data_IF_602841820333
#
_entry.id   IF_602841820333
#
_cell.length_a   1.000
_cell.length_b   1.000
_cell.length_c   1.000
_cell.angle_alpha   90.00
_cell.angle_beta   90.00
_cell.angle_gamma   90.00
#
_symmetry.space_group_name_H-M   'P 1'
#
loop_
_entity.id
_entity.type
_entity.pdbx_description
1 polymer ?
#
# COMPACT_ATOMS: atom_id res chain seq x y z
N UNK A 1 0.25 15.48 2.17
CA UNK A 1 -0.23 14.59 1.11
C UNK A 1 -1.14 13.76 2.18
N UNK A 2 -1.92 12.87 2.09
CA UNK A 2 -2.94 12.03 2.88
C UNK A 2 -2.75 10.76 1.57
N UNK A 3 -1.40 10.00 0.81
CA UNK A 3 -2.03 8.73 0.32
C UNK A 3 -3.04 8.43 0.77
N UNK A 4 -3.73 7.54 2.11
CA UNK A 4 -4.72 6.43 2.31
C UNK A 4 -5.81 7.24 1.86
N UNK A 5 -6.05 8.64 1.80
CA UNK A 5 -7.30 8.88 1.41
C UNK A 5 -7.41 9.10 -0.60
N UNK A 6 -6.19 9.54 -1.27
CA UNK A 6 -6.18 9.19 -2.51
C UNK A 6 -6.07 7.95 -2.75
N UNK A 7 -5.82 7.07 -2.14
CA UNK A 7 -5.65 5.79 -2.32
C UNK A 7 -6.95 5.20 -2.48
N UNK A 8 -7.95 5.26 -1.68
CA UNK A 8 -9.18 4.69 -1.30
C UNK A 8 -10.19 5.83 -2.41
N UNK A 9 -9.77 6.81 -2.90
CA UNK A 9 -10.72 7.46 -4.16
C UNK A 9 -10.43 6.55 -5.19
N UNK A 10 -9.13 6.79 -5.27
CA UNK A 10 -8.63 6.15 -6.22
C UNK A 10 -9.69 4.73 -6.63
N UNK A 11 -9.27 3.88 -5.26
CA UNK A 11 -10.38 2.46 -5.80
C UNK A 11 -12.05 2.93 -5.78
N UNK A 12 -12.44 3.99 -5.39
CA UNK A 12 -13.88 4.31 -5.47
C UNK A 12 -13.88 4.80 -6.93
N UNK A 13 -12.94 5.24 -7.76
CA UNK A 13 -13.27 5.62 -8.92
C UNK A 13 -12.69 4.38 -10.24
N UNK A 14 -12.29 3.56 -9.41
CA UNK A 14 -12.04 2.42 -10.47
C UNK A 14 -13.22 1.16 -10.34
N UNK A 15 -13.68 1.42 -8.87
CA UNK A 15 -15.60 0.68 -9.24
C UNK A 15 -16.15 1.61 -9.77
N UNK A 16 -16.29 2.66 -10.34
CA UNK A 16 -17.19 3.46 -11.24
C UNK A 16 -16.99 3.06 -12.46
N UNK A 17 -17.82 2.71 -13.37
CA UNK A 17 -17.02 2.26 -14.48
C UNK A 17 -17.35 3.77 -16.02
N UNK A 18 -17.89 4.87 -15.64
CA UNK A 18 -17.70 5.88 -16.03
C UNK A 18 -16.45 6.56 -15.81
N UNK A 19 -16.03 6.98 -14.03
CA UNK A 19 -14.90 6.93 -13.53
C UNK A 19 -13.83 6.67 -14.43
N UNK A 20 -13.49 5.53 -14.11
CA UNK A 20 -12.84 4.47 -14.56
C UNK A 20 -12.93 4.89 -16.39
N UNK A 21 -13.50 5.17 -16.89
CA UNK A 21 -12.83 5.37 -18.24
C UNK A 21 -12.51 6.69 -18.53
N UNK A 22 -13.10 7.58 -17.58
CA UNK A 22 -12.47 8.75 -17.32
C UNK A 22 -10.92 9.28 -17.40
N UNK A 23 -11.06 8.50 -15.97
CA UNK A 23 -9.56 8.21 -15.79
C UNK A 23 -8.33 7.21 -16.45
N UNK A 24 -8.50 6.38 -17.59
CA UNK A 24 -8.32 5.94 -18.61
C UNK A 24 -7.95 6.49 -19.40
N UNK A 25 -8.85 7.37 -20.37
CA UNK A 25 -8.38 8.28 -21.38
C UNK A 25 -7.50 9.50 -20.65
N UNK A 26 -7.42 9.84 -19.37
CA UNK A 26 -6.36 10.37 -18.78
C UNK A 26 -4.97 10.02 -18.68
N UNK A 27 -5.09 8.87 -18.44
CA UNK A 27 -3.58 7.88 -18.35
C UNK A 27 -3.28 7.84 -19.77
N UNK A 28 -3.70 7.48 -20.74
CA UNK A 28 -3.50 7.02 -21.85
C UNK A 28 -2.83 8.41 -22.27
N UNK A 29 -3.38 9.15 -22.30
CA UNK A 29 -2.66 10.61 -22.81
C UNK A 29 -1.41 11.09 -22.28
N UNK A 30 -0.84 10.57 -20.32
CA UNK A 30 -0.17 11.30 -19.52
C UNK A 30 1.65 10.64 -20.38
N UNK A 31 2.00 11.58 -20.22
CA UNK A 31 3.85 10.84 -20.22
C UNK A 31 4.33 11.85 -19.47
N UNK A 32 5.67 11.14 -19.25
CA UNK A 32 6.45 11.62 -18.66
C UNK A 32 7.27 13.36 -18.43
N UNK A 33 7.24 14.39 -17.45
CA UNK A 33 7.25 15.54 -17.76
C UNK A 33 7.46 15.82 -16.35
N UNK A 34 8.76 16.67 -15.75
CA UNK A 34 9.40 16.87 -14.40
C UNK A 34 8.56 18.19 -13.96
N UNK A 35 8.13 19.26 -14.89
CA UNK A 35 7.59 20.50 -14.62
C UNK A 35 5.84 19.67 -13.94
N UNK A 36 5.24 19.30 -14.99
CA UNK A 36 3.68 18.64 -15.03
C UNK A 36 4.09 18.03 -13.34
N UNK A 37 4.72 16.67 -13.11
CA UNK A 37 4.95 16.07 -11.98
C UNK A 37 5.52 16.91 -10.39
N UNK A 38 5.81 18.60 -10.77
CA UNK A 38 6.19 19.23 -9.51
C UNK A 38 4.59 19.90 -9.51
N UNK A 39 4.06 20.58 -10.39
CA UNK A 39 2.34 20.88 -10.51
C UNK A 39 1.64 19.86 -9.62
N UNK A 40 1.24 18.99 -10.10
CA UNK A 40 0.49 17.65 -9.83
C UNK A 40 0.81 17.76 -8.22
N UNK A 41 2.16 17.46 -7.63
CA UNK A 41 2.82 16.99 -6.09
C UNK A 41 2.68 18.16 -5.79
N UNK A 42 2.52 19.47 -6.10
CA UNK A 42 2.34 20.45 -5.21
C UNK A 42 0.63 21.39 -5.43
N UNK A 43 -0.12 20.53 -6.31
CA UNK A 43 -1.64 20.82 -6.38
C UNK A 43 -2.33 20.19 -5.02
N UNK A 44 -3.71 21.13 -4.83
CA UNK A 44 -4.40 21.01 -3.87
C UNK A 44 -5.45 19.77 -4.57
N UNK A 45 -6.18 18.89 -3.21
CA UNK A 45 -6.88 17.95 -4.08
C UNK A 45 -7.80 18.26 -4.81
N UNK A 46 -7.88 17.66 -6.12
CA UNK A 46 -8.49 17.95 -7.25
C UNK A 46 -10.06 16.95 -6.93
N UNK A 47 -10.89 16.71 -7.96
CA UNK A 47 -11.80 16.07 -7.25
C UNK A 47 -11.50 14.58 -7.90
N UNK A 48 -12.46 13.34 -7.37
CA UNK A 48 -12.16 11.74 -7.58
C UNK A 48 -11.45 11.65 -9.07
N UNK A 49 -11.72 11.86 -9.72
CA UNK A 49 -10.74 11.25 -11.33
C UNK A 49 -9.55 11.91 -11.35
N UNK A 50 -8.94 13.38 -10.53
CA UNK A 50 -8.42 13.85 -10.71
C UNK A 50 -7.33 13.59 -9.64
N UNK A 51 -7.69 13.22 -8.46
CA UNK A 51 -7.16 12.44 -7.24
C UNK A 51 -6.67 11.43 -7.65
N UNK A 52 -7.14 10.24 -8.36
CA UNK A 52 -6.81 9.19 -9.15
C UNK A 52 -5.95 9.41 -10.02
N UNK A 53 -5.95 9.90 -11.24
CA UNK A 53 -5.51 10.32 -12.08
C UNK A 53 -3.50 10.59 -11.30
N UNK A 54 -3.80 12.04 -10.23
CA UNK A 54 -2.46 12.45 -10.00
C UNK A 54 -1.89 11.09 -8.94
N UNK A 55 -2.31 10.42 -8.40
CA UNK A 55 -1.96 9.13 -7.24
C UNK A 55 -1.16 8.73 -8.12
N UNK A 56 -1.95 8.17 -9.47
CA UNK A 56 -1.17 7.15 -10.57
C UNK A 56 0.34 7.70 -11.37
N UNK A 57 -0.37 8.90 -11.41
CA UNK A 57 0.66 9.57 -11.96
C UNK A 57 2.10 9.75 -11.09
N UNK A 58 2.01 10.32 -10.25
CA UNK A 58 2.74 10.53 -9.57
C UNK A 58 4.06 9.18 -8.67
N UNK A 59 2.80 8.44 -8.44
CA UNK A 59 3.58 6.37 -8.35
C UNK A 59 4.28 6.61 -9.26
N UNK A 60 4.14 5.99 -10.62
CA UNK A 60 4.84 5.93 -12.22
C UNK A 60 5.76 6.73 -12.27
N UNK A 61 5.82 7.98 -11.98
CA UNK A 61 7.03 9.02 -12.47
C UNK A 61 7.80 9.24 -11.46
N UNK A 62 7.80 8.91 -10.39
CA UNK A 62 8.45 9.00 -9.17
C UNK A 62 9.80 8.39 -8.81
N UNK A 63 11.13 8.79 -8.74
CA UNK A 63 12.03 7.87 -8.19
C UNK A 63 11.29 7.02 -7.21
N UNK A 64 11.64 5.87 -7.98
CA UNK A 64 11.17 4.48 -6.75
C UNK A 64 9.33 4.36 -6.35
N UNK A 65 9.03 5.07 -7.04
CA UNK A 65 7.36 5.16 -6.84
C UNK A 65 6.82 6.12 -5.49
N UNK A 66 7.96 6.77 -4.51
CA UNK A 66 7.64 7.13 -3.63
C UNK A 66 7.04 8.87 -3.85
N UNK A 67 6.35 9.36 -4.79
CA UNK A 67 5.69 9.98 -5.88
C UNK A 67 6.25 11.66 -4.91
N UNK A 68 7.36 11.54 -4.55
CA UNK A 68 8.40 12.80 -3.86
C UNK A 68 8.88 13.76 -4.80
N UNK A 69 10.00 12.70 -5.83
CA UNK A 69 10.78 13.36 -6.58
C UNK A 69 10.68 12.65 -7.94
N UNK A 70 10.60 13.45 -8.95
CA UNK A 70 10.54 12.82 -10.34
C UNK A 70 11.74 11.98 -10.77
N UNK A 71 11.40 10.89 -11.51
CA UNK A 71 12.44 9.78 -11.81
C UNK A 71 13.28 10.43 -12.73
N UNK A 72 14.10 10.95 -13.50
CA UNK A 72 14.78 11.20 -14.47
C UNK A 72 15.76 10.29 -15.38
N UNK A 73 15.33 9.06 -14.95
CA UNK A 73 15.71 7.69 -15.85
C UNK A 73 14.78 7.26 -16.88
N UNK A 74 13.78 7.82 -16.82
CA UNK A 74 12.86 7.26 -17.81
C UNK A 74 13.26 7.31 -18.95
N UNK A 75 14.11 5.98 -19.52
CA UNK A 75 14.23 5.95 -21.37
C UNK A 75 13.03 5.46 -22.02
N UNK A 76 12.78 6.58 -23.16
CA UNK A 76 12.20 5.98 -24.08
C UNK A 76 10.57 6.79 -23.55
N UNK A 77 9.77 6.13 -24.23
CA UNK A 77 8.78 6.37 -24.67
C UNK A 77 7.97 6.11 -23.47
N UNK A 78 7.54 6.32 -22.36
CA UNK A 78 7.03 5.47 -21.17
C UNK A 78 5.86 6.35 -20.95
N UNK A 79 4.59 6.11 -21.97
CA UNK A 79 3.42 6.05 -21.84
C UNK A 79 3.05 5.24 -21.06
N UNK A 80 1.75 5.60 -20.01
CA UNK A 80 0.75 4.97 -18.84
C UNK A 80 -0.01 3.69 -19.56
N UNK A 81 0.57 3.48 -21.36
CA UNK A 81 -0.46 2.64 -22.04
C UNK A 81 -0.98 0.99 -21.51
N UNK A 82 0.34 0.37 -20.48
CA UNK A 82 -0.37 -0.46 -19.65
C UNK A 82 -1.24 -0.53 -18.50
N UNK A 83 -1.61 0.75 -18.16
CA UNK A 83 -3.14 0.61 -17.67
C UNK A 83 -4.12 0.11 -18.38
N UNK A 84 -4.25 -0.94 -18.53
CA UNK A 84 -5.59 -1.56 -19.03
C UNK A 84 -6.87 -1.54 -18.07
N UNK A 85 -8.27 -1.52 -18.31
CA UNK A 85 -9.24 -1.56 -17.73
C UNK A 85 -9.34 -2.86 -17.63
N UNK A 86 -9.12 -3.48 -18.35
CA UNK A 86 -9.16 -5.21 -17.75
C UNK A 86 -8.38 -5.75 -16.56
N UNK A 87 -7.25 -4.78 -16.51
CA UNK A 87 -6.56 -5.76 -15.24
C UNK A 87 -7.46 -5.15 -13.96
N UNK A 88 -8.75 -4.15 -14.17
CA UNK A 88 -9.46 -3.43 -12.71
C UNK A 88 -10.53 -4.25 -12.50
N UNK A 89 -11.29 -5.00 -13.98
CA UNK A 89 -12.39 -6.02 -13.30
C UNK A 89 -12.97 -6.27 -11.78
N UNK A 90 -11.70 -7.00 -11.46
CA UNK A 90 -11.68 -7.62 -10.16
C UNK A 90 -12.14 -6.54 -8.63
N UNK A 91 -11.74 -5.14 -9.39
CA UNK A 91 -12.27 -4.13 -8.29
C UNK A 91 -13.27 -3.85 -7.38
N UNK A 92 -14.25 -4.24 -8.85
CA UNK A 92 -15.93 -3.74 -8.32
C UNK A 92 -16.30 -4.69 -7.75
N UNK A 93 -16.53 -6.01 -7.42
CA UNK A 93 -16.95 -6.57 -6.23
C UNK A 93 -16.25 -6.62 -4.74
N UNK A 94 -15.19 -5.47 -4.77
CA UNK A 94 -13.98 -5.74 -3.67
C UNK A 94 -14.93 -4.34 -2.47
N UNK A 95 -15.11 -4.75 -1.74
CA UNK A 95 -15.57 -3.74 -0.05
C UNK A 95 -14.42 -2.87 0.21
N UNK A 96 -14.41 -1.11 -0.58
CA UNK A 96 -13.56 -0.59 0.07
C UNK A 96 -13.51 0.29 1.27
N UNK A 97 -12.85 0.01 2.08
CA UNK A 97 -13.27 0.80 3.63
C UNK A 97 -12.01 1.75 3.64
N UNK A 98 -12.68 3.10 4.29
CA UNK A 98 -11.91 3.93 5.07
C UNK A 98 -12.16 4.01 6.55
N UNK A 99 -11.09 3.68 7.07
CA UNK A 99 -11.42 3.27 8.49
C UNK A 99 -10.18 3.09 9.52
N UNK A 100 -10.03 3.23 10.55
CA UNK A 100 -8.98 2.72 11.52
C UNK A 100 -9.22 1.11 11.67
N UNK A 101 -7.89 0.53 11.66
CA UNK A 101 -7.88 -0.99 11.88
C UNK A 101 -8.48 -1.57 12.45
N UNK A 102 -8.83 -1.13 14.41
CA UNK A 102 -9.59 -1.41 15.26
C UNK A 102 -10.99 -1.34 15.00
N UNK A 103 -11.49 -0.21 14.34
CA UNK A 103 -13.08 -0.47 13.84
C UNK A 103 -13.17 -1.61 12.62
N UNK A 104 -11.92 -1.65 11.45
CA UNK A 104 -12.60 -2.29 10.32
C UNK A 104 -12.50 -4.31 11.02
N UNK A 105 -11.17 -4.23 12.29
CA UNK A 105 -11.31 -5.34 12.80
C UNK A 105 -12.31 -5.95 13.43
N UNK A 106 -13.17 -5.25 14.63
CA UNK A 106 -14.43 -5.13 14.89
C UNK A 106 -16.13 -4.97 13.67
N UNK A 107 -15.75 -4.36 13.13
CA UNK A 107 -16.64 -4.32 11.92
C UNK A 107 -17.19 -6.01 11.12
N UNK A 108 -15.69 -6.58 10.94
CA UNK A 108 -15.77 -7.58 10.36
C UNK A 108 -15.06 -8.58 10.91
N UNK A 109 -15.64 -9.09 12.83
CA UNK A 109 -15.30 -9.87 13.39
C UNK A 109 -15.64 -10.88 12.88
N UNK A 110 -15.81 -12.58 12.02
CA UNK A 110 -16.56 -13.49 11.66
C UNK A 110 -15.28 -14.98 12.07
N UNK A 111 -16.19 -15.99 12.13
CA UNK A 111 -15.04 -17.08 12.51
C UNK A 111 -14.66 -17.58 11.39
N UNK A 112 -15.27 -17.61 10.38
CA UNK A 112 -14.64 -18.00 8.73
C UNK A 112 -13.97 -16.24 8.02
N UNK A 113 -13.34 -15.71 8.60
CA UNK A 113 -12.84 -14.32 8.26
C UNK A 113 -11.23 -14.49 8.06
N UNK A 114 -10.67 -14.38 6.86
CA UNK A 114 -9.02 -14.17 6.92
C UNK A 114 -8.41 -13.08 7.25
N UNK A 115 -8.16 -12.26 7.59
CA UNK A 115 -7.24 -10.85 7.76
C UNK A 115 -5.89 -11.40 7.17
N UNK A 116 -5.20 -10.38 6.10
CA UNK A 116 -4.24 -10.52 5.99
C UNK A 116 -3.69 -9.08 6.15
N UNK A 117 -2.90 -8.88 6.85
CA UNK A 117 -2.73 -7.85 8.33
C UNK A 117 -0.84 -7.67 7.20
N UNK A 118 -0.72 -6.39 6.65
CA UNK A 118 -0.06 -5.69 5.86
C UNK A 118 0.59 -4.22 6.54
N UNK A 119 0.76 -3.74 7.40
CA UNK A 119 0.98 -2.72 8.12
C UNK A 119 2.21 -2.10 7.55
N UNK A 120 2.37 -0.39 7.91
CA UNK A 120 3.38 -0.06 7.56
C UNK A 120 4.59 -0.05 8.71
N UNK A 121 6.19 -1.29 8.57
CA UNK A 121 7.15 -1.36 9.05
C UNK A 121 7.56 -0.49 9.73
N UNK A 122 8.02 -0.67 11.16
CA UNK A 122 8.23 0.75 12.02
C UNK A 122 10.05 1.22 11.66
N UNK A 123 10.50 0.42 10.61
CA UNK A 123 11.47 0.96 10.54
C UNK A 123 11.54 2.41 9.21
N UNK A 124 10.33 2.00 8.45
CA UNK A 124 9.72 3.03 7.33
C UNK A 124 9.24 4.27 7.78
N UNK A 125 9.19 4.49 9.28
CA UNK A 125 8.24 5.02 9.69
C UNK A 125 8.58 6.75 9.45
N UNK A 126 9.58 7.19 8.59
CA UNK A 126 9.81 8.83 8.39
C UNK A 126 9.32 8.28 6.95
N UNK A 127 8.84 7.47 6.39
CA UNK A 127 8.21 7.47 4.60
C UNK A 127 6.71 7.58 4.66
N UNK A 128 6.06 7.66 5.95
CA UNK A 128 4.90 7.65 6.25
C UNK A 128 4.26 8.66 6.98
N UNK A 129 3.18 9.70 6.65
CA UNK A 129 3.16 10.19 7.49
C UNK A 129 1.98 10.12 9.08
N UNK A 130 1.67 9.03 8.93
CA UNK A 130 1.06 7.93 10.12
C UNK A 130 2.30 7.13 10.39
N UNK A 131 3.47 7.45 11.10
CA UNK A 131 3.99 6.20 11.49
C UNK A 131 3.64 4.97 12.40
N UNK A 132 3.31 3.92 11.90
CA UNK A 132 2.61 2.84 12.96
C UNK A 132 3.77 2.58 14.24
N UNK A 133 3.43 2.69 15.38
CA UNK A 133 4.36 2.73 16.45
C UNK A 133 4.04 1.08 17.55
N UNK A 134 4.83 1.68 18.18
CA UNK A 134 5.11 -0.27 19.09
C UNK A 134 3.65 -0.80 19.41
N UNK A 135 3.19 0.81 20.33
CA UNK A 135 1.45 0.60 20.92
C UNK A 135 0.43 0.44 19.63
N UNK A 136 0.58 1.05 18.30
CA UNK A 136 -0.28 0.41 17.30
C UNK A 136 -0.21 -1.50 17.26
N UNK A 137 1.21 -1.45 17.94
CA UNK A 137 1.45 -3.11 17.01
C UNK A 137 0.57 -3.82 18.44
N UNK A 138 0.94 -3.50 19.65
CA UNK A 138 0.17 -4.20 20.78
C UNK A 138 -1.40 -3.94 20.55
N UNK A 139 -1.82 -2.84 20.37
CA UNK A 139 -3.11 -2.65 19.71
C UNK A 139 -3.75 -3.94 19.01
N UNK A 140 -3.08 -3.21 17.89
CA UNK A 140 -2.97 -4.97 16.75
C UNK A 140 -3.25 -6.58 17.13
N UNK A 141 -2.21 -6.56 17.93
CA UNK A 141 -1.81 -7.80 18.67
C UNK A 141 -3.45 -8.01 19.58
N UNK A 142 -3.63 -7.24 20.54
CA UNK A 142 -4.75 -7.51 21.11
C UNK A 142 -6.39 -7.34 20.56
N UNK A 143 -6.62 -7.25 18.98
CA UNK A 143 -7.34 -7.18 18.30
C UNK A 143 -7.25 -8.36 17.49
N UNK A 144 -5.96 -9.03 16.98
CA UNK A 144 -5.50 -10.33 16.61
C UNK A 144 -6.44 -11.26 17.60
N UNK A 145 -5.61 -11.28 18.66
CA UNK A 145 -6.15 -12.52 20.03
C UNK A 145 -7.70 -12.60 20.19
N UNK A 146 -8.65 -11.49 19.85
CA UNK A 146 -9.98 -11.10 19.89
C UNK A 146 -10.82 -11.91 18.81
N UNK A 147 -10.09 -11.78 17.70
CA UNK A 147 -10.42 -12.16 16.39
C UNK A 147 -10.72 -13.76 16.41
N UNK A 148 -12.00 -14.28 16.29
CA UNK A 148 -12.57 -15.32 16.27
C UNK A 148 -12.45 -16.59 15.02
N UNK A 149 -11.89 -15.97 13.78
CA UNK A 149 -11.44 -16.69 12.25
C UNK A 149 -9.68 -16.58 12.56
N UNK A 150 -9.47 -16.45 11.37
CA UNK A 150 -7.75 -16.80 10.81
C UNK A 150 -7.14 -14.98 10.65
N UNK A 151 -5.98 -15.30 10.82
CA UNK A 151 -5.24 -13.84 10.17
C UNK A 151 -3.84 -15.00 9.94
N UNK A 152 -3.29 -13.81 9.07
CA UNK A 152 -1.88 -13.57 8.06
C UNK A 152 -1.28 -12.53 8.79
N UNK A 153 -0.17 -12.35 9.13
CA UNK A 153 0.43 -11.01 10.09
C UNK A 153 1.67 -11.39 8.99
N UNK A 154 2.09 -9.99 8.45
CA UNK A 154 3.64 -9.44 7.52
C UNK A 154 3.69 -8.22 8.44
N UNK A 155 5.39 -8.40 8.67
CA UNK A 155 5.77 -7.67 9.37
C UNK A 155 7.25 -7.85 9.25
N UNK A 156 8.57 -6.04 9.10
CA UNK A 156 9.78 -6.46 9.32
C UNK A 156 10.30 -7.54 10.21
N UNK A 157 10.97 -8.44 9.67
CA UNK A 157 11.80 -9.48 10.86
C UNK A 157 12.86 -8.44 11.48
N UNK A 158 13.29 -7.84 11.41
CA UNK A 158 14.49 -6.77 12.07
C UNK A 158 14.00 -5.52 12.44
N UNK A 159 12.50 -5.29 12.79
CA UNK A 159 12.19 -4.17 13.99
C UNK A 159 12.45 -5.01 15.26
N UNK A 160 12.98 -3.88 16.36
CA UNK A 160 12.81 -4.39 17.28
C UNK A 160 11.99 -4.72 18.19
N UNK A 161 11.35 -5.34 18.58
CA UNK A 161 10.46 -5.17 20.05
C UNK A 161 9.14 -6.55 18.98
N UNK A 162 9.52 -7.07 17.96
CA UNK A 162 8.59 -7.80 16.93
C UNK A 162 8.24 -9.30 17.73
N UNK A 163 9.50 -9.60 18.05
CA UNK A 163 9.27 -10.65 19.19
C UNK A 163 8.46 -10.98 20.50
N UNK A 164 8.81 -9.66 20.91
CA UNK A 164 8.05 -9.75 22.36
C UNK A 164 6.61 -9.72 22.34
N UNK A 165 5.99 -9.20 21.26
CA UNK A 165 4.74 -8.53 20.94
C UNK A 165 3.99 -10.14 20.13
N UNK A 166 4.61 -10.75 19.43
CA UNK A 166 3.89 -11.62 18.57
C UNK A 166 4.78 -12.57 18.61
N UNK A 167 5.65 -12.74 19.42
CA UNK A 167 6.55 -13.94 19.45
C UNK A 167 6.93 -14.55 17.65
N UNK A 168 7.82 -15.33 18.00
CA UNK A 168 8.93 -15.59 16.89
C UNK A 168 7.60 -16.06 15.54
N UNK A 169 7.93 -15.65 14.62
CA UNK A 169 7.19 -15.99 13.45
C UNK A 169 7.74 -17.02 13.05
N UNK A 170 6.60 -17.98 12.52
CA UNK A 170 6.19 -19.01 12.08
C UNK A 170 6.97 -19.28 10.61
N UNK A 171 7.75 -18.24 10.18
CA UNK A 171 8.37 -17.90 8.71
C UNK A 171 9.00 -16.99 8.45
N UNK A 172 10.47 -16.79 8.08
CA UNK A 172 11.09 -15.54 7.82
C UNK A 172 11.67 -15.67 6.44
N UNK A 173 11.59 -14.47 5.42
CA UNK A 173 12.33 -14.70 4.25
C UNK A 173 12.92 -13.71 3.86
N UNK A 174 14.03 -13.76 3.81
CA UNK A 174 14.95 -12.63 3.47
C UNK A 174 15.28 -12.73 2.10
N UNK A 175 15.33 -11.47 1.91
CA UNK A 175 15.58 -10.60 0.68
C UNK A 175 16.76 -10.17 0.78
N UNK A 176 17.84 -9.95 -0.75
CA UNK A 176 19.03 -9.34 -0.91
C UNK A 176 18.31 -7.73 -1.11
N UNK A 177 18.55 -7.04 -0.75
CA UNK A 177 18.86 -5.45 -0.89
C UNK A 177 18.97 -4.99 -2.00
N UNK A 178 18.47 -5.29 -2.95
CA UNK A 178 18.84 -4.06 -4.38
C UNK A 178 19.72 -2.85 -4.58
N UNK A 179 19.64 -2.02 -3.10
CA UNK A 179 20.45 -0.86 -2.86
C UNK A 179 21.81 -1.42 -2.54
N UNK A 180 21.62 -2.26 -1.73
CA UNK A 180 23.33 -2.73 -1.35
C UNK A 180 24.14 -3.34 -1.82
N UNK A 181 25.03 -2.26 -2.74
CA UNK A 181 26.16 -2.87 -3.42
C UNK A 181 26.74 -3.80 -3.29
N UNK A 182 27.38 -3.81 -1.79
CA UNK A 182 28.10 -4.38 -0.66
C UNK A 182 27.31 -5.44 -0.24
N UNK A 183 26.61 -5.95 -0.38
CA UNK A 183 25.77 -7.48 -0.12
C UNK A 183 25.35 -7.27 1.79
N UNK A 184 25.95 -6.61 2.79
CA UNK A 184 25.75 -6.49 3.87
C UNK A 184 24.11 -6.01 4.85
N UNK A 185 23.18 -5.57 3.47
CA UNK A 185 22.18 -4.98 4.91
C UNK A 185 21.02 -6.26 3.86
N UNK A 186 20.57 -7.20 4.88
CA UNK A 186 19.57 -7.95 4.31
C UNK A 186 18.18 -7.17 5.07
N UNK A 187 17.47 -7.58 3.58
CA UNK A 187 15.74 -7.25 4.15
C UNK A 187 15.19 -8.68 4.58
N UNK A 188 14.20 -8.35 5.50
CA UNK A 188 13.33 -9.99 5.93
C UNK A 188 12.20 -9.76 5.74
N UNK A 189 11.20 -10.56 6.24
CA UNK A 189 9.59 -10.26 6.28
C UNK A 189 9.63 -11.42 7.15
N UNK A 190 9.07 -11.29 8.85
CA UNK A 190 8.25 -12.21 9.40
C UNK A 190 7.06 -12.75 8.93
N UNK A 191 6.75 -13.77 9.47
CA UNK A 191 5.30 -14.09 8.75
C UNK A 191 4.83 -14.79 10.12
N UNK A 192 3.62 -14.52 10.41
CA UNK A 192 2.86 -14.93 12.05
C UNK A 192 1.66 -15.33 11.09
N UNK A 193 0.82 -16.42 12.14
CA UNK A 193 -0.48 -16.64 11.55
C UNK A 193 -1.03 -17.54 12.93
N UNK A 194 -2.20 -17.85 12.61
CA UNK A 194 -3.01 -18.90 13.61
C UNK A 194 -3.76 -19.98 12.83
N UNK A 195 -3.33 -20.21 11.90
CA UNK A 195 -4.40 -21.25 10.87
C UNK A 195 -3.35 -22.32 11.04
N UNK A 196 -3.85 -24.03 10.94
CA UNK A 196 -2.89 -25.38 10.00
C UNK A 196 -3.06 -24.89 8.82
N UNK A 197 -2.03 -25.04 8.23
CA UNK A 197 -1.58 -25.20 6.47
C UNK A 197 -1.61 -27.20 6.15
N UNK A 198 -2.83 -26.90 5.79
CA UNK A 198 -3.02 -28.09 5.15
C UNK A 198 -2.54 -28.14 3.87
#
# INVERSE_FOLDING_TARGET
MTWIYDLYVTFKVLQDPAKRSALTRKLRLAFAHEKSFVEMRDSGYPKDVDTAFRLIYLQTYSFMGDGRSFGRRFKGNTRMSRFTIENFVYVREWTIENMAFRELMKKYSKPRLLFYLDQPYLSSGKKYRHSFTLDDLRDLKGCMDKHPGSYLLNLSSFDDGMEEIFGKPQKVIVYANPLDHNGTKKWGCGYWWNFTQQ
#
